data_IF_675431358428
#
_entry.id   IF_675431358428
#
_cell.length_a   1.000
_cell.length_b   1.000
_cell.length_c   1.000
_cell.angle_alpha   90.00
_cell.angle_beta   90.00
_cell.angle_gamma   90.00
#
_symmetry.space_group_name_H-M   'P 1'
#
loop_
_entity.id
_entity.type
_entity.pdbx_description
1 polymer ?
#
# COMPACT_ATOMS: atom_id res chain seq x y z
N UNK A 1 14.45 8.58 -27.91
CA UNK A 1 13.35 7.99 -27.22
C UNK A 1 13.81 6.28 -26.67
N UNK A 2 14.53 5.63 -27.95
CA UNK A 2 14.43 3.73 -27.61
C UNK A 2 16.40 3.87 -26.52
N UNK A 3 17.05 4.85 -26.95
CA UNK A 3 18.33 4.89 -26.32
C UNK A 3 18.13 5.58 -24.62
N UNK A 4 17.31 6.32 -24.45
CA UNK A 4 17.37 6.80 -23.46
C UNK A 4 16.80 5.82 -22.40
N UNK A 5 15.60 4.66 -23.00
CA UNK A 5 15.21 3.73 -22.66
C UNK A 5 16.12 2.26 -22.36
N UNK A 6 16.91 2.60 -23.14
CA UNK A 6 18.04 1.40 -22.57
C UNK A 6 19.18 1.88 -21.73
N UNK A 7 19.50 3.15 -21.81
CA UNK A 7 20.12 3.78 -20.64
C UNK A 7 19.93 3.77 -19.59
N UNK A 8 18.44 3.95 -19.29
CA UNK A 8 17.27 3.79 -18.01
C UNK A 8 17.48 2.61 -17.23
N UNK A 9 17.08 1.43 -18.33
CA UNK A 9 16.77 -0.12 -17.62
C UNK A 9 18.26 -0.36 -17.35
N UNK A 10 19.49 0.06 -17.83
CA UNK A 10 21.03 0.05 -17.03
C UNK A 10 21.41 0.33 -16.25
N UNK A 11 20.82 1.92 -16.05
CA UNK A 11 20.98 2.54 -14.55
C UNK A 11 19.92 1.92 -13.47
N UNK A 12 18.83 1.66 -13.72
CA UNK A 12 17.72 0.66 -13.15
C UNK A 12 18.53 -0.67 -12.51
N UNK A 13 19.49 -1.61 -13.65
CA UNK A 13 19.70 -2.96 -13.44
C UNK A 13 20.78 -2.71 -12.44
N UNK A 14 21.81 -1.60 -12.48
CA UNK A 14 23.04 -1.22 -11.68
C UNK A 14 22.55 -1.03 -10.78
N UNK A 15 21.67 -0.19 -10.22
CA UNK A 15 21.44 0.58 -8.93
C UNK A 15 20.84 -0.87 -7.90
N UNK A 16 19.69 -1.80 -8.82
CA UNK A 16 19.13 -2.94 -7.90
C UNK A 16 20.00 -4.08 -8.00
N UNK A 17 21.05 -4.06 -8.44
CA UNK A 17 22.13 -5.12 -8.36
C UNK A 17 23.27 -4.52 -7.00
N UNK A 18 23.32 -3.40 -6.69
CA UNK A 18 24.13 -2.98 -5.71
C UNK A 18 23.38 -3.25 -4.56
N UNK A 19 21.89 -2.73 -4.29
CA UNK A 19 21.08 -2.75 -3.08
C UNK A 19 21.03 -4.11 -2.84
N UNK A 20 21.51 -5.44 -3.20
CA UNK A 20 21.42 -6.85 -3.13
C UNK A 20 22.00 -7.16 -1.30
N UNK A 21 20.68 -7.77 -1.06
CA UNK A 21 20.88 -8.31 0.58
C UNK A 21 22.24 -9.68 0.27
N UNK A 22 23.19 -9.95 0.85
CA UNK A 22 23.80 -10.96 0.84
C UNK A 22 23.02 -12.25 0.74
N UNK A 23 23.04 -13.10 -0.39
CA UNK A 23 22.41 -14.41 -0.67
C UNK A 23 21.07 -14.47 -1.70
N UNK A 24 20.75 -13.02 -2.22
CA UNK A 24 19.44 -12.86 -3.09
C UNK A 24 20.23 -12.93 -4.13
N UNK A 25 19.79 -14.49 -5.33
CA UNK A 25 20.39 -14.49 -6.91
C UNK A 25 19.44 -13.82 -7.42
N UNK A 26 19.43 -12.56 -7.83
CA UNK A 26 19.10 -11.81 -8.94
C UNK A 26 19.58 -12.30 -10.27
N UNK A 27 18.90 -12.83 -10.98
CA UNK A 27 19.67 -13.09 -12.66
C UNK A 27 19.35 -12.18 -13.29
N UNK A 28 18.30 -10.51 -12.74
CA UNK A 28 18.02 -9.81 -13.97
C UNK A 28 19.33 -9.02 -13.68
N UNK A 29 19.37 -9.40 -15.43
CA UNK A 29 20.76 -8.35 -16.42
C UNK A 29 19.82 -7.27 -16.95
N UNK A 30 20.62 -6.10 -16.90
CA UNK A 30 19.91 -4.87 -17.99
C UNK A 30 19.20 -5.27 -19.24
N UNK A 31 20.07 -6.43 -19.97
CA UNK A 31 19.90 -7.35 -21.38
C UNK A 31 18.72 -8.21 -20.98
N UNK A 32 18.41 -8.98 -19.65
CA UNK A 32 17.60 -9.57 -19.36
C UNK A 32 16.68 -9.02 -19.61
N UNK A 33 15.93 -8.21 -18.85
CA UNK A 33 14.96 -6.77 -18.59
C UNK A 33 14.75 -6.40 -20.37
N UNK A 34 15.63 -5.88 -21.34
CA UNK A 34 15.27 -5.57 -22.48
C UNK A 34 14.72 -6.95 -23.49
N UNK A 35 15.36 -7.92 -23.39
CA UNK A 35 14.46 -9.22 -24.21
C UNK A 35 13.78 -9.92 -23.42
N UNK A 36 13.53 -9.40 -22.40
CA UNK A 36 11.88 -9.76 -21.64
C UNK A 36 11.06 -9.25 -22.22
N UNK A 37 10.87 -7.68 -22.17
CA UNK A 37 10.23 -6.62 -22.30
C UNK A 37 9.92 -6.65 -23.95
N UNK A 38 10.89 -7.27 -24.87
CA UNK A 38 10.75 -7.54 -26.10
C UNK A 38 9.48 -8.83 -26.55
N UNK A 39 9.55 -9.97 -25.39
CA UNK A 39 8.22 -10.57 -25.25
C UNK A 39 6.85 -9.94 -25.32
N UNK A 40 6.82 -9.03 -24.58
CA UNK A 40 5.60 -8.47 -24.22
C UNK A 40 5.17 -7.31 -25.37
N UNK A 41 4.59 -6.88 -26.26
CA UNK A 41 4.37 -5.76 -26.80
C UNK A 41 3.17 -4.65 -26.41
N UNK A 42 2.55 -5.21 -25.31
CA UNK A 42 1.59 -4.50 -24.89
C UNK A 42 2.35 -3.66 -23.57
N UNK A 43 3.55 -4.37 -23.00
CA UNK A 43 4.31 -3.55 -22.38
C UNK A 43 5.28 -2.89 -22.86
N UNK A 44 5.38 -2.83 -24.14
CA UNK A 44 6.35 -2.26 -25.15
C UNK A 44 5.54 -0.65 -25.58
N UNK A 45 4.11 -0.40 -25.10
CA UNK A 45 3.61 0.70 -25.37
C UNK A 45 3.54 0.97 -23.57
N UNK A 46 3.28 0.45 -22.94
CA UNK A 46 3.43 1.24 -21.58
C UNK A 46 4.69 2.01 -21.13
N UNK A 47 5.69 1.12 -21.46
CA UNK A 47 7.25 1.84 -21.04
C UNK A 47 7.47 2.90 -21.97
N UNK A 48 6.89 3.71 -22.99
CA UNK A 48 7.11 4.94 -22.80
C UNK A 48 6.38 6.02 -22.19
N UNK A 49 5.73 5.47 -21.56
CA UNK A 49 5.42 6.54 -20.66
C UNK A 49 6.40 6.07 -19.22
N UNK A 50 7.23 7.12 -18.66
CA UNK A 50 8.58 7.45 -17.85
C UNK A 50 8.40 6.66 -16.43
N UNK A 51 6.47 6.90 -16.25
CA UNK A 51 6.97 6.56 -15.07
C UNK A 51 6.00 4.75 -14.93
N UNK A 52 5.82 4.76 -15.82
CA UNK A 52 4.96 3.10 -15.77
C UNK A 52 6.25 2.20 -16.43
N UNK A 53 7.31 2.87 -17.03
CA UNK A 53 8.98 1.98 -17.45
C UNK A 53 9.50 1.61 -15.73
N UNK A 54 9.47 2.36 -15.05
CA UNK A 54 10.01 2.33 -13.53
C UNK A 54 8.84 1.15 -13.11
N UNK A 55 7.84 1.29 -12.85
CA UNK A 55 6.66 0.67 -12.51
C UNK A 55 7.14 -1.03 -13.30
N UNK A 56 6.81 -1.17 -14.33
CA UNK A 56 6.98 -2.40 -14.99
C UNK A 56 8.41 -2.92 -14.70
N UNK A 57 9.85 -2.13 -14.52
CA UNK A 57 10.90 -2.77 -14.45
C UNK A 57 10.76 -3.45 -13.16
N UNK A 58 9.90 -2.41 -11.95
CA UNK A 58 10.30 -2.92 -10.45
C UNK A 58 9.20 -4.39 -10.14
N UNK A 59 8.75 -4.39 -11.03
CA UNK A 59 7.62 -5.96 -10.79
C UNK A 59 8.00 -6.89 -12.00
N UNK A 60 8.59 -6.58 -13.03
CA UNK A 60 8.65 -7.28 -14.26
C UNK A 60 8.96 -8.95 -14.39
N UNK A 61 10.30 -9.21 -13.02
CA UNK A 61 9.97 -10.61 -12.67
C UNK A 61 8.80 -10.86 -12.59
N UNK A 62 8.01 -10.35 -11.38
CA UNK A 62 6.90 -11.37 -10.75
C UNK A 62 6.06 -11.02 -11.77
N UNK A 63 5.78 -10.38 -12.76
CA UNK A 63 4.79 -10.52 -14.15
C UNK A 63 5.05 -11.53 -14.61
N UNK A 64 6.83 -12.23 -15.27
CA UNK A 64 6.49 -13.29 -15.75
C UNK A 64 6.71 -14.33 -15.04
N UNK A 65 6.85 -14.08 -13.94
CA UNK A 65 6.66 -15.72 -12.77
C UNK A 65 4.61 -15.84 -13.01
N UNK A 66 3.70 -14.59 -12.31
CA UNK A 66 2.55 -15.16 -12.51
C UNK A 66 2.08 -15.40 -13.51
N UNK A 67 2.42 -14.44 -14.91
CA UNK A 67 1.41 -14.41 -16.03
C UNK A 67 2.14 -15.51 -16.98
N UNK A 68 3.93 -15.90 -17.20
CA UNK A 68 4.32 -16.83 -18.17
C UNK A 68 4.55 -15.53 -19.41
N UNK A 69 5.81 -15.72 -19.72
CA UNK A 69 6.39 -15.11 -20.68
C UNK A 69 5.32 -14.96 -22.11
N UNK A 70 5.37 -14.11 -23.08
CA UNK A 70 4.59 -13.65 -23.55
C UNK A 70 3.22 -13.81 -23.90
N UNK A 71 2.65 -14.06 -22.42
CA UNK A 71 1.25 -13.68 -22.29
C UNK A 71 0.75 -11.70 -22.33
N UNK A 72 -0.20 -11.36 -22.49
CA UNK A 72 -0.78 -10.44 -22.63
C UNK A 72 -0.92 -9.64 -20.76
N UNK A 73 0.29 -8.35 -20.90
CA UNK A 73 -0.26 -8.01 -19.32
C UNK A 73 -1.70 -6.43 -19.96
N UNK A 74 -2.15 -6.78 -18.74
CA UNK A 74 -2.99 -5.18 -18.64
C UNK A 74 -2.41 -4.24 -18.02
N UNK A 75 -3.04 -2.88 -17.91
CA UNK A 75 -1.84 -2.02 -16.76
C UNK A 75 -2.27 -2.37 -15.65
N UNK A 76 -4.06 -2.49 -15.60
CA UNK A 76 -4.48 -3.43 -14.36
C UNK A 76 -3.45 -4.07 -13.80
N UNK A 77 -2.91 -5.14 -14.61
CA UNK A 77 -2.36 -6.68 -13.77
C UNK A 77 -0.60 -5.56 -13.47
N UNK A 78 -0.56 -4.98 -14.24
CA UNK A 78 0.81 -4.15 -13.53
C UNK A 78 0.45 -3.90 -12.36
N UNK A 79 -0.58 -2.62 -11.98
CA UNK A 79 -0.48 -2.21 -10.78
C UNK A 79 -0.70 -3.30 -9.64
N UNK A 80 -1.39 -4.20 -10.00
CA UNK A 80 -2.23 -5.36 -8.91
C UNK A 80 -0.80 -5.99 -8.40
N UNK A 81 0.53 -6.57 -9.40
CA UNK A 81 1.63 -6.99 -8.90
C UNK A 81 2.44 -5.88 -8.15
N UNK A 82 2.31 -4.78 -8.70
CA UNK A 82 3.07 -3.95 -7.84
C UNK A 82 2.26 -3.17 -6.15
N UNK A 83 1.41 -3.47 -6.37
CA UNK A 83 0.35 -3.39 -5.05
C UNK A 83 0.49 -4.57 -4.40
N UNK A 84 1.02 -5.45 -5.24
CA UNK A 84 1.00 -6.86 -4.13
C UNK A 84 2.49 -6.61 -3.58
N UNK A 85 3.39 -6.62 -4.23
CA UNK A 85 4.94 -6.43 -3.64
C UNK A 85 5.10 -4.88 -2.57
N UNK A 86 4.08 -3.72 -2.72
CA UNK A 86 4.67 -2.69 -2.13
C UNK A 86 3.86 -3.22 -0.67
N UNK A 87 2.52 -3.78 -0.70
CA UNK A 87 1.82 -4.84 0.77
C UNK A 87 2.80 -5.65 1.43
N UNK A 88 3.59 -6.45 0.60
CA UNK A 88 4.42 -7.12 1.26
C UNK A 88 5.65 -6.64 2.18
N UNK A 89 6.27 -5.54 0.92
CA UNK A 89 7.46 -4.63 2.03
C UNK A 89 6.68 -3.98 3.19
N UNK A 90 5.53 -3.37 3.18
CA UNK A 90 5.31 -2.98 4.41
C UNK A 90 4.56 -3.69 5.79
N UNK A 91 4.17 -5.11 5.33
CA UNK A 91 3.54 -6.52 6.35
C UNK A 91 4.96 -6.69 7.16
N UNK A 92 6.09 -6.97 6.18
CA UNK A 92 7.67 -7.10 6.52
C UNK A 92 8.09 -6.14 7.55
N UNK A 93 7.88 -4.90 7.24
CA UNK A 93 8.26 -3.40 8.13
C UNK A 93 7.03 -3.66 9.45
N UNK A 94 5.80 -3.73 9.66
CA UNK A 94 4.74 -4.07 10.68
C UNK A 94 5.71 -5.25 11.20
N UNK A 95 5.97 -6.35 11.16
CA UNK A 95 6.22 -7.85 11.67
C UNK A 95 7.73 -7.12 12.03
N UNK A 96 7.90 -6.41 11.39
CA UNK A 96 9.76 -6.31 12.67
C UNK A 96 9.56 -5.49 13.73
N UNK A 97 8.60 -4.51 13.37
CA UNK A 97 8.32 -3.31 14.45
C UNK A 97 7.71 -4.32 15.62
N UNK A 98 6.48 -5.02 15.45
CA UNK A 98 5.85 -5.90 16.11
C UNK A 98 6.68 -6.63 17.12
N UNK A 99 8.17 -6.95 15.95
CA UNK A 99 8.96 -7.95 17.01
C UNK A 99 9.76 -7.16 17.92
N UNK A 100 10.08 -5.68 17.88
CA UNK A 100 10.95 -4.91 18.52
C UNK A 100 10.00 -4.96 19.69
N UNK A 101 8.42 -4.83 19.95
CA UNK A 101 7.50 -4.93 21.05
C UNK A 101 7.37 -5.98 21.25
N UNK A 102 7.82 -7.18 21.22
CA UNK A 102 7.75 -8.53 21.67
C UNK A 102 6.72 -9.10 21.24
N UNK A 103 5.86 -8.42 20.29
CA UNK A 103 4.77 -8.98 19.78
C UNK A 103 4.52 -9.78 18.42
N UNK A 104 3.62 -10.67 18.47
CA UNK A 104 3.64 -11.84 17.12
C UNK A 104 2.72 -11.69 16.93
N UNK A 105 2.22 -11.43 15.54
CA UNK A 105 0.88 -11.30 14.68
C UNK A 105 1.29 -12.39 13.56
N UNK A 106 0.00 -12.75 12.93
CA UNK A 106 -0.21 -13.53 11.93
C UNK A 106 -0.01 -12.89 10.76
N UNK A 107 0.94 -12.71 9.63
CA UNK A 107 1.64 -11.75 8.85
C UNK A 107 0.29 -11.79 7.75
N UNK A 108 -0.06 -12.96 7.51
CA UNK A 108 -1.38 -13.14 6.44
C UNK A 108 -2.78 -12.71 6.97
N UNK A 109 -2.79 -12.45 8.39
CA UNK A 109 -4.04 -11.70 8.63
C UNK A 109 -3.56 -10.15 8.80
N UNK A 110 -2.29 -9.40 8.89
CA UNK A 110 -2.18 -8.66 8.74
C UNK A 110 -2.03 -8.19 7.12
N UNK A 111 -1.72 -8.75 6.18
CA UNK A 111 -1.46 -8.46 4.94
C UNK A 111 -3.21 -8.54 4.58
N UNK A 112 -4.51 -9.29 4.98
CA UNK A 112 -5.55 -9.32 4.49
C UNK A 112 -6.34 -7.89 5.44
N UNK A 113 -5.88 -7.23 6.42
CA UNK A 113 -6.55 -6.32 7.11
C UNK A 113 -5.75 -4.89 6.08
N UNK A 114 -4.72 -5.51 6.19
CA UNK A 114 -4.37 -3.70 5.27
C UNK A 114 -4.60 -3.38 4.09
N UNK A 115 -4.52 -4.73 3.38
CA UNK A 115 -5.56 -4.74 2.13
C UNK A 115 -6.69 -4.14 1.92
N UNK A 116 -7.39 -4.61 2.88
CA UNK A 116 -8.73 -3.81 3.08
C UNK A 116 -8.86 -2.49 3.79
N UNK A 117 -8.01 -2.14 4.44
CA UNK A 117 -7.87 -0.69 5.09
C UNK A 117 -7.53 -0.11 3.32
N UNK A 118 -6.45 0.12 3.06
CA UNK A 118 -6.18 0.50 1.86
C UNK A 118 -7.11 0.36 0.45
N UNK A 119 -8.06 -0.54 0.38
CA UNK A 119 -9.08 -0.38 -0.04
C UNK A 119 -10.43 0.69 -0.48
N UNK A 120 -10.97 0.44 1.31
CA UNK A 120 -11.72 1.06 1.63
C UNK A 120 -11.77 2.69 1.84
N UNK A 121 -10.46 3.19 2.12
CA UNK A 121 -10.11 4.29 2.33
C UNK A 121 -9.46 4.72 0.65
N UNK A 122 -8.45 4.37 -0.37
CA UNK A 122 -8.76 4.45 -1.33
C UNK A 122 -10.39 4.70 -2.16
N UNK A 123 -11.24 4.14 -1.89
CA UNK A 123 -12.96 4.01 -2.27
C UNK A 123 -13.35 5.17 -2.13
N UNK A 124 -13.16 5.70 -0.63
CA UNK A 124 -13.74 7.11 0.14
C UNK A 124 -13.35 8.17 -0.68
N UNK A 125 -12.09 7.96 -0.89
CA UNK A 125 -10.92 9.33 -1.55
C UNK A 125 -11.71 9.37 -3.00
N UNK A 126 -11.98 8.33 -3.53
CA UNK A 126 -12.45 8.22 -4.55
C UNK A 126 -13.55 8.83 -4.82
N UNK A 127 -14.65 8.54 -4.06
CA UNK A 127 -15.93 9.22 -3.94
C UNK A 127 -16.01 10.73 -3.35
N UNK A 128 -14.83 11.03 -2.69
CA UNK A 128 -15.15 12.08 -1.91
C UNK A 128 -14.23 13.18 -3.19
N UNK A 129 -13.75 13.14 -4.54
CA UNK A 129 -12.52 13.57 -5.46
C UNK A 129 -11.55 13.72 -4.33
N UNK A 130 -11.02 13.20 -3.45
CA UNK A 130 -10.24 14.14 -2.66
C UNK A 130 -8.73 13.44 -3.03
N UNK A 131 -7.38 13.57 -3.14
CA UNK A 131 -6.57 12.36 -3.31
C UNK A 131 -5.62 12.86 -1.82
N UNK A 132 -6.38 13.55 -0.63
CA UNK A 132 -5.44 13.46 0.53
C UNK A 132 -6.61 12.77 1.47
N UNK A 133 -6.05 12.02 2.44
CA UNK A 133 -6.82 11.17 3.60
C UNK A 133 -6.59 12.43 4.73
N UNK A 134 -7.50 12.83 5.55
CA UNK A 134 -7.49 13.04 6.60
C UNK A 134 -7.24 12.69 7.64
N UNK A 135 -6.77 12.33 8.37
CA UNK A 135 -7.22 11.38 9.83
C UNK A 135 -7.89 12.59 10.77
N UNK A 136 -9.26 12.17 11.15
CA UNK A 136 -10.22 13.27 12.01
C UNK A 136 -9.41 12.96 13.17
N UNK A 137 -9.26 14.27 13.66
CA UNK A 137 -8.92 14.28 15.24
C UNK A 137 -9.76 13.69 16.62
N UNK A 138 -8.83 12.47 17.24
CA UNK A 138 -8.90 11.84 17.92
C UNK A 138 -9.73 12.92 19.23
N UNK A 139 -10.90 13.53 19.19
CA UNK A 139 -10.72 14.15 20.96
C UNK A 139 -10.79 12.84 21.85
N UNK A 140 -9.78 12.23 22.27
CA UNK A 140 -9.65 11.76 23.90
C UNK A 140 -10.54 12.47 24.65
N UNK A 141 -12.03 11.86 24.50
CA UNK A 141 -12.80 12.42 26.04
C UNK A 141 -11.95 11.00 26.75
N UNK A 142 -11.10 12.12 27.65
CA UNK A 142 -10.61 11.32 29.19
C UNK A 142 -12.35 11.17 29.82
N UNK A 143 -11.78 9.58 29.90
CA UNK A 143 -12.95 8.83 30.99
C UNK A 143 -13.61 10.06 32.32
N UNK A 144 -14.39 10.23 32.35
CA UNK A 144 -14.48 11.30 33.43
C UNK A 144 -15.04 10.10 34.27
N UNK A 145 -14.59 10.33 35.17
CA UNK A 145 -14.45 9.58 36.73
C UNK A 145 -15.53 10.27 36.98
N UNK A 146 -16.87 9.44 36.90
CA UNK A 146 -18.09 9.98 38.00
C UNK A 146 -17.86 10.31 39.27
N UNK A 147 -17.89 11.80 39.34
CA UNK A 147 -18.00 12.22 40.80
C UNK A 147 -19.74 12.45 40.80
N UNK A 148 -20.34 12.25 40.93
CA UNK A 148 -21.94 12.50 41.27
C UNK A 148 -21.57 13.54 41.94
N UNK A 149 -22.14 14.65 41.24
CA UNK A 149 -22.72 16.12 41.77
C UNK A 149 -23.83 16.59 40.68
N UNK A 150 -25.27 16.68 41.38
CA UNK A 150 -26.25 16.95 40.79
C UNK A 150 -25.63 18.89 40.84
N UNK A 151 -26.33 19.06 40.00
CA UNK A 151 -27.18 20.60 39.73
C UNK A 151 -27.74 20.96 38.17
N UNK A 152 -28.89 20.69 38.26
CA UNK A 152 -29.38 21.44 37.07
C UNK A 152 -29.11 22.81 36.58
N UNK A 153 -29.07 23.11 35.37
CA UNK A 153 -29.93 24.19 34.81
C UNK A 153 -30.00 24.28 33.43
N UNK A 154 -31.62 24.39 32.57
CA UNK A 154 -31.91 24.55 31.31
C UNK A 154 -31.36 26.12 30.71
N UNK A 155 -30.74 25.98 29.77
CA UNK A 155 -31.18 26.88 28.70
C UNK A 155 -30.72 26.30 27.51
N UNK A 156 -32.08 26.79 26.79
CA UNK A 156 -32.32 26.40 25.07
C UNK A 156 -31.71 27.21 24.24
N UNK A 157 -30.78 26.79 22.85
CA UNK A 157 -30.76 27.31 21.31
C UNK A 157 -29.69 26.91 20.86
N UNK A 158 -29.89 25.87 19.28
CA UNK A 158 -29.43 26.06 18.29
C UNK A 158 -28.11 25.91 17.83
N UNK A 159 -27.38 25.52 17.52
CA UNK A 159 -27.32 24.78 15.72
C UNK A 159 -26.56 23.52 15.52
N UNK A 160 -26.59 22.90 14.58
CA UNK A 160 -26.12 21.72 13.77
C UNK A 160 -26.01 20.56 14.51
N UNK A 161 -27.77 19.82 14.36
CA UNK A 161 -27.26 18.45 14.65
C UNK A 161 -25.65 17.28 14.48
N UNK A 162 -24.61 18.20 14.90
CA UNK A 162 -23.67 17.23 14.40
C UNK A 162 -23.55 15.78 15.43
N UNK A 163 -24.25 15.12 14.50
CA UNK A 163 -24.28 13.55 14.74
C UNK A 163 -23.16 13.34 15.44
N UNK A 164 -23.60 12.81 17.45
CA UNK A 164 -22.41 12.03 17.09
C UNK A 164 -22.04 10.87 16.93
N UNK A 165 -20.85 10.93 16.42
CA UNK A 165 -20.66 9.72 16.07
C UNK A 165 -19.72 9.35 17.66
N UNK A 166 -19.99 7.98 17.69
CA UNK A 166 -19.35 7.38 18.50
C UNK A 166 -18.06 7.34 17.98
N UNK A 167 -16.92 8.20 18.39
CA UNK A 167 -15.56 8.12 17.55
C UNK A 167 -14.59 6.62 18.36
N UNK A 168 -15.30 5.49 17.88
CA UNK A 168 -14.92 4.39 18.14
C UNK A 168 -13.46 4.86 17.49
N UNK A 169 -12.48 4.22 17.36
CA UNK A 169 -11.14 4.10 17.13
C UNK A 169 -11.55 3.24 15.88
N UNK A 170 -11.11 4.07 14.66
CA UNK A 170 -10.90 3.71 13.23
C UNK A 170 -10.49 2.22 13.26
N UNK A 171 -9.63 2.34 13.98
CA UNK A 171 -8.71 1.07 13.94
C UNK A 171 -9.57 -0.17 14.38
N UNK A 172 -10.94 0.15 15.28
CA UNK A 172 -11.79 -1.14 15.58
C UNK A 172 -11.64 -1.59 14.65
N UNK A 173 -12.59 -0.52 13.74
CA UNK A 173 -13.06 -1.98 12.26
C UNK A 173 -12.28 -2.74 11.68
N UNK A 174 -10.77 -2.60 11.77
CA UNK A 174 -10.01 -3.15 11.40
C UNK A 174 -8.97 -4.26 12.21
N UNK A 175 -9.35 -4.00 13.60
CA UNK A 175 -8.08 -4.87 14.38
C UNK A 175 -9.28 -5.06 15.76
N UNK A 176 -10.25 -5.80 15.72
CA UNK A 176 -11.01 -6.87 16.67
C UNK A 176 -9.86 -7.17 18.19
N UNK A 177 -9.87 -7.05 19.39
CA UNK A 177 -8.99 -7.64 20.13
C UNK A 177 -9.17 -9.01 20.26
N UNK A 178 -9.17 -9.69 19.34
CA UNK A 178 -8.64 -11.52 19.48
C UNK A 178 -7.67 -11.49 18.43
N UNK A 179 -6.79 -10.67 18.16
CA UNK A 179 -5.98 -10.34 17.47
C UNK A 179 -4.54 -10.18 17.57
N UNK A 180 -4.58 -10.21 19.13
CA UNK A 180 -3.19 -10.00 19.96
C UNK A 180 -2.77 -11.49 20.64
#
# INVERSE_FOLDING_TARGET
TKQQMSNYIEKFANIKSKSKKKGENNDWTAKKYEETLKNYPNLQKMIEEPFLLQIILSVLPSLVEKYGVGNRISKAQVYEVFNDQLIDIHIENIITKLSELRMQMNSNKIKSILKQYCLDLGFDMFQQGSQIAIEPEFQYQNPEIENEHKDNIIEEKTETEIKKINTQDIWEKYFNGDSI
#
